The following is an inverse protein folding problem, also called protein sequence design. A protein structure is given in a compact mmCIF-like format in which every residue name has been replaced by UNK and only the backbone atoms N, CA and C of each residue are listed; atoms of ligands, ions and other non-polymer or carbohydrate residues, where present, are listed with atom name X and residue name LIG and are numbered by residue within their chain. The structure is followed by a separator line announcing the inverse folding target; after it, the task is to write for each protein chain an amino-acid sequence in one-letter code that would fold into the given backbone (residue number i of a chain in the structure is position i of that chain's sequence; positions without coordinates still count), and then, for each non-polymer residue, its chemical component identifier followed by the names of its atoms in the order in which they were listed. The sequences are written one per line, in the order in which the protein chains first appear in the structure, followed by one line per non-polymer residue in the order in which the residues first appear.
data_IF_875966549902
#
_entry.id   IF_875966549902
#
_cell.length_a   1.000
_cell.length_b   1.000
_cell.length_c   1.000
_cell.angle_alpha   90.00
_cell.angle_beta   90.00
_cell.angle_gamma   90.00
#
_symmetry.space_group_name_H-M   'P 1'
#
loop_
_entity.id
_entity.type
_entity.pdbx_description
1 polymer ?
#
# COMPACT_ATOMS: atom_id res chain seq x y z
N UNK A 1 23.43 -1.23 13.82
CA UNK A 1 23.01 -2.12 13.24
C UNK A 1 22.30 -3.22 14.42
N UNK A 2 21.13 -3.88 14.14
CA UNK A 2 20.89 -4.82 15.34
C UNK A 2 22.03 -6.13 14.54
N UNK A 3 22.42 -6.67 16.07
CA UNK A 3 23.44 -8.04 15.89
C UNK A 3 24.55 -7.53 15.09
N UNK A 4 25.14 -6.32 15.27
CA UNK A 4 26.58 -5.90 14.92
C UNK A 4 27.46 -5.91 15.93
N UNK A 5 28.50 -6.59 15.28
CA UNK A 5 30.13 -7.20 16.38
C UNK A 5 30.87 -5.77 16.57
N UNK A 6 30.65 -5.50 17.66
CA UNK A 6 31.67 -4.11 17.94
C UNK A 6 32.53 -4.94 18.80
N UNK A 7 33.72 -4.62 17.74
CA UNK A 7 35.30 -4.91 18.55
C UNK A 7 36.11 -3.74 18.69
N UNK A 8 36.72 -4.26 20.18
CA UNK A 8 37.54 -3.22 20.99
C UNK A 8 38.78 -3.78 21.21
N UNK A 9 40.02 -2.79 21.10
CA UNK A 9 41.06 -3.19 21.48
C UNK A 9 41.75 -2.26 22.69
N UNK A 10 42.36 -2.97 23.50
CA UNK A 10 42.71 -2.35 24.64
C UNK A 10 44.20 -2.28 24.71
N UNK A 11 44.55 -1.14 25.09
CA UNK A 11 46.02 -1.08 25.04
C UNK A 11 46.31 -0.61 26.68
N UNK A 12 46.78 -1.36 27.31
CA UNK A 12 47.16 -1.09 28.88
C UNK A 12 49.10 -0.52 28.90
N UNK A 13 49.46 0.18 29.61
CA UNK A 13 51.04 0.56 29.60
C UNK A 13 51.09 0.76 31.12
N UNK A 14 52.23 0.13 31.35
CA UNK A 14 53.17 0.71 32.51
C UNK A 14 54.50 0.34 32.60
N UNK A 15 54.97 1.93 32.22
CA UNK A 15 56.27 2.11 32.18
C UNK A 15 56.76 1.47 31.19
N UNK A 16 58.05 1.10 30.80
CA UNK A 16 57.88 0.64 29.68
C UNK A 16 57.48 -0.83 28.70
N UNK A 17 56.71 -1.20 29.80
CA UNK A 17 55.86 -2.27 29.46
C UNK A 17 54.34 -1.87 28.76
N UNK A 18 53.52 -2.76 27.66
CA UNK A 18 52.72 -2.65 27.12
C UNK A 18 52.07 -4.29 26.96
N UNK A 19 50.82 -4.28 26.99
CA UNK A 19 49.69 -5.22 26.55
C UNK A 19 48.38 -4.84 25.83
N UNK A 20 48.57 -5.98 24.96
CA UNK A 20 47.26 -5.79 24.36
C UNK A 20 45.99 -6.95 24.79
N UNK A 21 44.88 -6.55 24.64
CA UNK A 21 43.99 -6.89 24.43
C UNK A 21 43.16 -6.85 23.61
N UNK A 22 41.84 -7.79 23.64
CA UNK A 22 40.83 -7.33 22.61
C UNK A 22 39.83 -8.42 22.45
N UNK A 23 38.39 -7.51 22.30
CA UNK A 23 36.79 -8.17 22.72
C UNK A 23 36.01 -7.62 21.55
N UNK A 24 35.08 -8.57 21.57
CA UNK A 24 34.00 -7.93 20.74
C UNK A 24 32.71 -8.23 21.89
N UNK A 25 31.88 -7.14 21.71
CA UNK A 25 30.53 -7.36 21.61
C UNK A 25 29.74 -7.60 20.60
N UNK A 26 28.09 -8.07 20.61
CA UNK A 26 27.49 -7.87 19.92
C UNK A 26 26.14 -6.76 20.57
N UNK A 27 26.12 -5.60 19.50
CA UNK A 27 24.83 -4.89 19.75
C UNK A 27 23.60 -5.05 19.33
N UNK A 28 22.66 -4.81 20.08
CA UNK A 28 21.40 -5.02 19.73
C UNK A 28 20.45 -3.96 19.49
N UNK A 29 19.98 -3.92 18.70
CA UNK A 29 18.81 -2.96 17.98
C UNK A 29 17.37 -3.31 17.80
N UNK A 30 16.35 -2.02 17.78
CA UNK A 30 15.34 -2.36 17.17
C UNK A 30 15.14 -2.46 15.59
N UNK A 31 14.31 -3.26 15.52
CA UNK A 31 14.51 -3.38 13.75
C UNK A 31 12.44 -3.33 13.18
N UNK A 32 12.21 -2.56 12.69
CA UNK A 32 11.02 -2.49 12.55
C UNK A 32 10.52 -2.84 10.89
N UNK A 33 9.45 -3.71 11.62
CA UNK A 33 9.01 -4.45 9.38
C UNK A 33 7.13 -3.98 10.38
N UNK A 34 6.38 -4.13 8.92
CA UNK A 34 5.09 -3.99 9.08
C UNK A 34 4.96 -5.24 8.51
N UNK A 35 3.95 -5.82 9.46
CA UNK A 35 3.41 -7.56 9.76
C UNK A 35 2.28 -7.33 8.84
N UNK A 36 1.08 -6.35 8.83
CA UNK A 36 0.54 -5.98 8.22
C UNK A 36 -0.34 -4.86 8.41
N UNK A 37 -0.79 -4.52 6.68
CA UNK A 37 -1.17 -2.75 6.57
C UNK A 37 -2.81 -3.28 6.19
N UNK A 38 -3.75 -2.53 6.29
CA UNK A 38 -4.92 -2.82 5.93
C UNK A 38 -6.16 -2.03 6.22
N UNK A 39 -7.07 -1.88 5.52
CA UNK A 39 -8.34 -0.70 5.39
C UNK A 39 -9.77 -1.38 5.77
N UNK A 40 -9.94 -1.16 6.97
CA UNK A 40 -11.43 -2.44 7.09
C UNK A 40 -12.39 -2.30 6.49
N UNK A 41 -12.71 -1.26 6.04
CA UNK A 41 -13.97 -1.21 4.34
C UNK A 41 -13.22 -1.63 3.07
N UNK A 42 -13.73 -2.74 2.82
CA UNK A 42 -13.31 -2.60 1.38
C UNK A 42 -14.05 -1.95 -0.18
N UNK A 43 -14.59 -0.85 0.22
CA UNK A 43 -14.98 0.46 -0.43
C UNK A 43 -15.15 1.23 0.21
N UNK A 44 -14.28 2.63 0.19
CA UNK A 44 -14.44 3.80 0.88
C UNK A 44 -14.68 5.04 -0.52
N UNK A 45 -16.22 5.31 0.09
CA UNK A 45 -16.55 6.30 -0.65
C UNK A 45 -15.96 7.66 -0.93
N UNK A 46 -16.00 8.71 -1.93
CA UNK A 46 -15.82 9.63 -1.83
C UNK A 46 -16.01 10.76 -1.34
N UNK A 47 -15.66 11.47 -0.14
CA UNK A 47 -15.82 12.23 1.03
C UNK A 47 -16.50 11.41 2.28
N UNK A 48 -15.93 10.38 2.26
CA UNK A 48 -16.44 9.48 3.53
C UNK A 48 -14.94 9.55 4.48
N UNK A 49 -15.02 9.24 5.95
CA UNK A 49 -13.43 8.53 6.10
C UNK A 49 -13.95 6.74 6.17
N UNK A 50 -12.28 6.14 6.74
CA UNK A 50 -12.02 5.03 7.13
C UNK A 50 -11.20 4.87 7.88
N UNK A 51 -11.25 3.70 8.09
CA UNK A 51 -9.46 3.42 9.33
C UNK A 51 -8.59 2.89 9.05
N UNK A 52 -7.70 2.89 8.69
CA UNK A 52 -6.11 2.27 8.65
C UNK A 52 -5.71 1.67 9.59
N UNK A 53 -5.26 -0.03 9.26
CA UNK A 53 -4.90 -0.29 10.43
C UNK A 53 -3.38 -1.06 9.95
N UNK A 54 -2.42 -1.13 11.01
CA UNK A 54 -1.06 -1.44 10.66
C UNK A 54 -0.62 -2.11 11.84
N UNK A 55 -0.18 -2.79 11.43
CA UNK A 55 0.56 -3.98 12.04
C UNK A 55 2.07 -3.87 12.29
N UNK A 56 2.62 -3.50 13.30
CA UNK A 56 4.34 -2.95 13.54
C UNK A 56 5.20 -4.06 14.64
N UNK A 57 5.97 -4.99 13.65
CA UNK A 57 6.91 -5.96 14.33
C UNK A 57 8.03 -5.09 14.69
N UNK A 58 8.64 -5.43 15.86
CA UNK A 58 9.86 -5.43 16.28
C UNK A 58 10.64 -6.64 16.29
N UNK A 59 11.30 -6.65 15.13
CA UNK A 59 12.15 -8.06 14.72
C UNK A 59 13.50 -8.14 15.22
N UNK A 60 13.74 -6.75 15.77
CA UNK A 60 14.95 -6.46 16.40
C UNK A 60 15.21 -7.51 17.50
N UNK A 61 16.44 -7.59 18.12
CA UNK A 61 16.90 -8.00 19.51
C UNK A 61 16.75 -6.96 20.45
N UNK A 62 16.54 -6.03 20.52
CA UNK A 62 16.41 -4.85 21.53
C UNK A 62 14.86 -4.01 21.03
N UNK A 63 14.64 -3.81 22.76
CA UNK A 63 13.05 -3.13 22.84
C UNK A 63 12.91 -1.97 22.27
N UNK A 64 12.07 -1.55 21.49
CA UNK A 64 11.72 -0.10 21.26
C UNK A 64 10.86 0.87 21.87
N UNK A 65 11.22 2.14 21.81
CA UNK A 65 10.46 2.82 23.51
C UNK A 65 10.15 3.91 22.50
N UNK A 66 9.02 4.58 23.18
CA UNK A 66 8.56 5.95 22.02
C UNK A 66 8.65 5.39 20.80
N UNK A 67 8.32 4.66 20.21
CA UNK A 67 7.85 4.28 18.86
C UNK A 67 6.38 5.43 18.25
N UNK A 68 7.41 6.57 17.29
CA UNK A 68 5.91 7.39 16.41
C UNK A 68 5.90 6.75 15.55
N UNK A 69 4.59 6.35 14.61
CA UNK A 69 4.22 5.95 13.57
C UNK A 69 3.76 7.14 12.75
N UNK A 70 3.96 7.29 12.06
CA UNK A 70 3.64 8.89 10.64
C UNK A 70 2.92 8.03 9.62
N UNK A 71 1.97 8.64 9.41
CA UNK A 71 1.01 8.35 8.21
C UNK A 71 0.68 9.46 7.37
N UNK A 72 0.98 9.89 6.69
CA UNK A 72 1.02 10.57 5.44
C UNK A 72 0.87 9.87 3.94
N UNK A 73 -0.05 11.15 3.50
CA UNK A 73 -1.11 11.22 1.85
C UNK A 73 0.09 12.56 1.35
N UNK A 74 0.58 12.18 -0.22
CA UNK A 74 1.18 12.78 -0.77
C UNK A 74 0.20 13.59 -1.77
N UNK A 75 -0.97 13.28 -1.11
CA UNK A 75 -2.01 14.82 -1.64
C UNK A 75 -3.41 14.99 -0.47
N UNK A 76 -3.36 16.50 -0.53
CA UNK A 76 -4.52 17.10 0.14
C UNK A 76 -6.10 16.31 0.21
N UNK A 77 -6.08 15.73 -1.01
CA UNK A 77 -7.40 14.74 -1.14
C UNK A 77 -7.67 13.71 -0.30
N UNK A 78 -6.66 13.69 0.61
CA UNK A 78 -6.72 12.40 1.36
C UNK A 78 -6.02 12.76 3.17
N UNK A 79 -6.70 13.13 4.17
CA UNK A 79 -6.07 13.46 4.79
C UNK A 79 -6.13 12.87 6.48
N UNK A 80 -5.16 12.02 7.37
CA UNK A 80 -4.95 11.50 8.61
C UNK A 80 -5.49 12.76 9.81
N UNK A 81 -6.70 12.06 10.39
CA UNK A 81 -7.25 12.66 11.37
C UNK A 81 -5.99 12.98 12.80
N UNK A 82 -5.45 11.63 12.58
CA UNK A 82 -4.06 11.92 13.30
C UNK A 82 -3.13 11.13 12.66
N UNK A 83 -2.20 12.14 12.07
CA UNK A 83 -1.22 11.77 11.20
C UNK A 83 -0.11 10.96 12.27
N UNK A 84 -0.03 10.93 13.57
CA UNK A 84 1.18 10.47 14.33
C UNK A 84 0.64 9.58 15.07
N UNK A 85 0.74 8.51 15.32
CA UNK A 85 -0.20 7.69 17.14
C UNK A 85 1.71 7.58 17.50
N UNK A 86 1.86 7.18 18.76
CA UNK A 86 2.53 6.67 19.34
C UNK A 86 2.65 6.17 20.63
N UNK A 87 3.46 4.92 20.40
CA UNK A 87 3.76 3.68 21.42
C UNK A 87 4.70 3.94 21.94
N UNK A 88 4.26 3.55 23.28
CA UNK A 88 5.19 4.22 24.82
C UNK A 88 6.22 2.65 24.84
N UNK A 89 5.71 1.58 24.43
CA UNK A 89 7.06 0.50 24.38
C UNK A 89 6.68 -1.00 23.39
N UNK A 90 7.57 -1.12 22.68
CA UNK A 90 7.48 -2.27 21.85
C UNK A 90 8.31 -3.13 21.96
N UNK A 91 8.25 -4.48 22.84
CA UNK A 91 9.20 -5.15 23.29
C UNK A 91 9.77 -6.24 21.75
N UNK A 92 11.08 -6.17 22.21
CA UNK A 92 11.61 -7.42 20.97
C UNK A 92 10.67 -8.38 20.62
N UNK A 93 10.87 -8.77 19.22
CA UNK A 93 10.05 -10.10 18.69
C UNK A 93 8.21 -9.61 18.74
N UNK A 94 7.48 -8.73 19.49
CA UNK A 94 6.41 -8.24 19.67
C UNK A 94 5.40 -7.79 18.51
N UNK A 95 4.30 -7.56 18.33
CA UNK A 95 3.57 -7.00 17.37
C UNK A 95 2.97 -5.87 18.40
N UNK A 96 2.79 -4.95 17.52
CA UNK A 96 1.40 -3.92 18.33
C UNK A 96 0.68 -3.40 16.70
N UNK A 97 -0.65 -3.07 17.13
CA UNK A 97 -1.27 -2.72 16.00
C UNK A 97 -1.63 -1.39 16.19
N UNK A 98 -1.36 -0.25 15.26
CA UNK A 98 -1.58 0.95 14.83
C UNK A 98 -3.04 1.42 14.39
N UNK A 99 -3.53 2.33 15.07
CA UNK A 99 -5.26 2.58 14.57
C UNK A 99 -4.87 4.14 13.94
N UNK A 100 -5.15 4.39 12.72
CA UNK A 100 -5.15 6.23 12.36
C UNK A 100 -6.56 6.02 11.41
N UNK A 101 -7.15 7.11 11.16
CA UNK A 101 -8.36 7.41 11.12
C UNK A 101 -8.10 8.80 10.16
N UNK A 102 -8.60 8.14 8.69
CA UNK A 102 -8.47 9.48 7.60
C UNK A 102 -10.03 9.60 6.94
N UNK A 103 -9.51 10.18 6.19
CA UNK A 103 -11.18 11.47 5.45
C UNK A 103 -10.33 11.37 4.08
N UNK A 104 -11.28 11.37 2.78
CA UNK A 104 -11.26 12.01 1.59
C UNK A 104 -12.11 12.47 1.19
N UNK A 105 -11.46 13.53 0.41
CA UNK A 105 -12.15 15.12 -0.29
C UNK A 105 -13.66 14.15 -1.33
N UNK A 106 -14.67 15.03 -1.16
CA UNK A 106 -15.88 14.72 -1.51
C UNK A 106 -15.96 14.56 -3.18
N UNK A 107 -14.50 15.40 -3.46
CA UNK A 107 -14.42 15.91 -5.06
C UNK A 107 -13.22 14.60 -5.74
N UNK A 108 -12.67 13.78 -4.91
CA UNK A 108 -12.01 12.44 -5.53
C UNK A 108 -12.89 11.65 -6.21
N UNK A 109 -12.17 11.73 -7.84
CA UNK A 109 -13.11 10.54 -8.31
C UNK A 109 -12.56 8.76 -7.82
N UNK A 110 -14.00 7.97 -7.96
CA UNK A 110 -13.98 6.81 -7.87
C UNK A 110 -12.91 6.14 -8.75
N UNK A 111 -12.16 5.39 -7.45
CA UNK A 111 -10.83 4.71 -7.82
C UNK A 111 -9.95 5.38 -8.03
N UNK A 112 -9.65 6.51 -7.68
CA UNK A 112 -8.18 7.45 -7.54
C UNK A 112 -7.30 6.22 -6.56
N UNK A 113 -6.59 6.02 -6.83
CA UNK A 113 -5.48 5.52 -5.69
C UNK A 113 -4.59 6.29 -5.37
N UNK A 114 -4.23 6.29 -4.00
CA UNK A 114 -3.64 7.38 -2.89
C UNK A 114 -2.34 6.55 -2.83
N UNK A 115 -1.00 7.31 -2.59
CA UNK A 115 0.09 6.85 -2.08
C UNK A 115 0.08 7.28 -0.72
N UNK A 116 0.16 6.27 0.57
CA UNK A 116 0.25 6.49 1.68
C UNK A 116 2.00 6.15 2.28
N UNK A 117 2.44 7.45 3.20
CA UNK A 117 4.32 7.04 3.26
C UNK A 117 3.96 6.69 5.11
N UNK A 118 3.75 5.53 5.76
CA UNK A 118 3.91 5.08 6.92
C UNK A 118 5.45 5.24 7.45
N UNK A 119 5.42 6.03 8.01
CA UNK A 119 7.27 6.38 8.96
C UNK A 119 7.73 5.77 10.02
N UNK A 120 8.17 4.98 10.62
CA UNK A 120 8.82 4.44 12.23
C UNK A 120 9.63 4.63 12.45
N UNK A 121 9.42 5.67 13.75
CA UNK A 121 10.48 6.15 14.57
C UNK A 121 10.65 5.61 15.62
N UNK A 122 12.07 5.06 16.12
CA UNK A 122 12.14 5.13 17.85
C UNK A 122 13.65 5.58 17.60
N UNK A 123 13.93 6.07 18.30
CA UNK A 123 15.11 7.31 18.49
C UNK A 123 15.74 7.49 17.28
N UNK A 124 17.11 6.84 17.29
CA UNK A 124 17.85 6.56 16.16
C UNK A 124 17.50 5.69 14.67
N UNK A 125 16.28 4.55 14.70
CA UNK A 125 15.81 3.41 14.61
C UNK A 125 14.53 4.29 13.56
N UNK A 126 14.70 3.67 12.40
CA UNK A 126 13.48 4.49 11.19
C UNK A 126 13.42 3.17 10.11
N UNK A 127 12.34 3.54 9.78
CA UNK A 127 11.68 2.74 8.72
C UNK A 127 10.99 3.43 8.31
N UNK A 128 10.50 2.92 6.92
CA UNK A 128 9.81 3.54 6.12
C UNK A 128 8.86 2.55 4.81
N UNK A 129 7.48 2.59 4.75
CA UNK A 129 7.27 1.63 3.51
C UNK A 129 6.03 2.48 2.93
N UNK A 130 5.58 2.57 1.97
CA UNK A 130 4.44 2.89 1.39
C UNK A 130 3.15 1.85 0.95
N UNK A 131 2.24 2.56 1.50
CA UNK A 131 0.86 1.63 1.29
C UNK A 131 0.04 2.77 0.01
N UNK A 132 -0.86 1.92 -0.64
CA UNK A 132 -1.64 2.23 -1.38
C UNK A 132 -3.40 2.12 -0.96
N UNK A 133 -3.92 3.34 -0.82
CA UNK A 133 -5.53 3.19 -0.71
C UNK A 133 -6.70 3.65 -1.83
N UNK A 134 -7.08 2.82 -2.59
CA UNK A 134 -8.48 3.03 -3.57
C UNK A 134 -9.38 3.33 -2.43
N UNK A 135 -9.84 5.29 -3.02
CA UNK A 135 -11.19 5.69 -2.94
C UNK A 135 -11.87 5.01 -3.73
N UNK A 136 -12.99 4.64 -3.28
CA UNK A 136 -13.99 4.28 -4.60
C UNK A 136 -14.04 3.17 -4.74
N UNK A 137 -14.98 3.07 -6.25
CA UNK A 137 -14.34 1.40 -6.89
C UNK A 137 -14.07 1.64 -8.22
N UNK A 138 -12.92 1.23 -9.10
CA UNK A 138 -13.07 1.73 -10.67
C UNK A 138 -14.06 0.73 -11.01
N UNK A 139 -14.71 1.33 -11.81
CA UNK A 139 -15.94 0.80 -12.28
C UNK A 139 -15.80 1.15 -13.68
N UNK A 140 -15.84 0.52 -15.31
CA UNK A 140 -16.39 0.58 -16.16
C UNK A 140 -18.23 0.57 -16.41
N UNK A 141 -18.45 1.31 -16.92
CA UNK A 141 -19.92 1.55 -16.67
C UNK A 141 -20.56 1.53 -18.23
N UNK A 142 -19.89 1.83 -19.37
CA UNK A 142 -19.92 2.30 -20.15
C UNK A 142 -21.09 3.35 -21.07
N UNK A 143 -21.46 4.26 -19.42
CA UNK A 143 -22.61 5.30 -19.73
C UNK A 143 -22.12 6.43 -20.34
N UNK A 144 -20.65 7.04 -20.08
CA UNK A 144 -20.64 7.73 -21.24
C UNK A 144 -20.90 7.62 -22.55
N UNK A 145 -21.37 6.29 -22.96
CA UNK A 145 -21.71 5.48 -24.93
C UNK A 145 -20.78 6.29 -25.71
N UNK A 146 -19.33 5.94 -25.38
CA UNK A 146 -18.29 5.96 -25.98
C UNK A 146 -16.98 5.02 -25.03
N UNK A 147 -16.25 4.76 -25.30
CA UNK A 147 -14.92 3.58 -24.90
C UNK A 147 -13.78 5.15 -24.05
N UNK A 148 -14.31 6.18 -23.56
CA UNK A 148 -13.20 7.18 -23.50
C UNK A 148 -12.96 7.17 -21.74
N UNK A 149 -13.83 6.55 -20.69
CA UNK A 149 -13.69 6.55 -19.50
C UNK A 149 -12.04 5.52 -19.14
N UNK A 150 -11.86 4.55 -19.97
CA UNK A 150 -10.73 3.73 -19.83
C UNK A 150 -10.17 3.33 -20.93
N UNK A 151 -8.82 3.54 -21.55
CA UNK A 151 -7.69 2.95 -22.12
C UNK A 151 -8.56 1.93 -22.72
N UNK A 152 -9.31 1.63 -23.28
CA UNK A 152 -9.29 0.43 -23.98
C UNK A 152 -8.89 -0.04 -25.65
N UNK A 153 -8.21 -0.90 -25.47
CA UNK A 153 -8.02 -1.62 -26.93
C UNK A 153 -8.42 -2.62 -27.79
N UNK A 154 -8.08 -2.43 -29.26
CA UNK A 154 -9.17 -3.27 -29.80
C UNK A 154 -8.33 -4.14 -30.72
N UNK A 155 -8.47 -5.44 -31.00
CA UNK A 155 -7.66 -6.17 -32.41
C UNK A 155 -8.71 -7.42 -32.44
N UNK A 156 -8.13 -7.76 -33.59
CA UNK A 156 -9.03 -8.47 -34.48
C UNK A 156 -9.73 -8.03 -36.02
N UNK A 157 -10.71 -8.82 -36.51
CA UNK A 157 -11.47 -8.72 -37.71
C UNK A 157 -12.68 -7.58 -36.97
N UNK A 158 -13.06 -7.10 -36.21
CA UNK A 158 -14.16 -6.54 -36.06
C UNK A 158 -14.28 -5.73 -34.75
N UNK A 159 -14.20 -4.72 -34.66
CA UNK A 159 -14.36 -3.62 -33.60
C UNK A 159 -15.69 -3.68 -32.45
N UNK A 160 -15.47 -3.95 -31.35
CA UNK A 160 -16.14 -3.62 -30.32
C UNK A 160 -17.21 -2.10 -30.48
N UNK A 161 -18.30 -2.30 -30.15
CA UNK A 161 -19.31 -0.81 -30.07
C UNK A 161 -20.06 -0.68 -28.51
N UNK A 162 -20.33 0.15 -28.45
CA UNK A 162 -21.37 0.41 -27.88
C UNK A 162 -22.94 0.33 -27.85
N UNK A 163 -23.57 0.07 -27.04
CA UNK A 163 -25.15 -1.08 -27.90
C UNK A 163 -26.13 -0.80 -25.88
N UNK A 164 -27.02 -0.64 -26.59
CA UNK A 164 -28.23 -0.70 -25.63
C UNK A 164 -27.81 -2.44 -25.13
N UNK A 165 -28.87 -2.57 -23.92
CA UNK A 165 -29.09 -3.63 -23.33
C UNK A 165 -28.57 -4.30 -22.42
N UNK A 166 -27.54 -3.79 -21.67
CA UNK A 166 -27.06 -3.84 -20.52
C UNK A 166 -27.67 -4.19 -19.72
N UNK A 167 -26.63 -5.07 -18.35
CA UNK A 167 -27.33 -6.02 -17.59
C UNK A 167 -27.39 -4.55 -16.47
N UNK A 168 -26.89 -3.83 -16.06
CA UNK A 168 -27.33 -2.50 -15.33
C UNK A 168 -27.04 -1.23 -16.04
N UNK A 169 -27.86 0.06 -15.89
CA UNK A 169 -28.09 0.90 -16.69
C UNK A 169 -28.11 0.58 -17.73
N UNK A 170 -27.54 1.79 -19.30
CA UNK A 170 -27.89 1.92 -20.51
C UNK A 170 -27.60 1.33 -21.31
N UNK A 171 -25.89 1.44 -21.34
CA UNK A 171 -25.13 1.47 -21.99
C UNK A 171 -23.85 -0.11 -21.93
N UNK A 172 -23.82 -1.08 -22.76
CA UNK A 172 -22.47 -1.93 -22.79
C UNK A 172 -21.80 -1.92 -24.27
N UNK A 173 -20.99 -2.83 -23.51
CA UNK A 173 -19.74 -3.47 -24.82
C UNK A 173 -20.39 -4.26 -25.18
N UNK A 174 -20.06 -4.74 -26.91
CA UNK A 174 -20.54 -5.31 -27.60
C UNK A 174 -19.95 -5.90 -28.60
N UNK A 175 -19.16 -7.07 -29.01
CA UNK A 175 -18.59 -6.82 -30.08
C UNK A 175 -19.06 -7.00 -31.48
N UNK A 176 -18.17 -6.58 -32.04
CA UNK A 176 -18.72 -6.16 -33.92
C UNK A 176 -18.87 -7.89 -34.68
N UNK A 177 -19.83 -8.31 -35.39
CA UNK A 177 -20.23 -9.36 -35.70
C UNK A 177 -19.02 -9.75 -36.97
N UNK A 178 -19.02 -11.25 -36.42
CA UNK A 178 -17.58 -11.88 -37.04
C UNK A 178 -18.60 -13.27 -37.83
N UNK A 179 -17.01 -13.59 -38.43
CA UNK A 179 -17.49 -15.05 -39.63
C UNK A 179 -16.81 -16.19 -38.68
N UNK A 180 -16.73 -16.96 -39.43
CA UNK A 180 -15.91 -18.12 -38.79
C UNK A 180 -14.21 -18.05 -39.30
N UNK A 181 -13.66 -18.63 -38.05
CA UNK A 181 -12.08 -18.63 -38.29
C UNK A 181 -11.72 -16.50 -37.99
N UNK A 182 -12.96 -15.93 -37.55
CA UNK A 182 -12.28 -14.43 -37.33
C UNK A 182 -12.53 -13.95 -35.77
N UNK A 183 -11.66 -13.24 -35.31
CA UNK A 183 -11.45 -12.64 -33.84
C UNK A 183 -12.51 -11.51 -33.70
N UNK A 184 -12.58 -11.24 -32.42
CA UNK A 184 -12.66 -9.82 -32.07
C UNK A 184 -12.84 -9.44 -30.83
N UNK A 185 -11.79 -8.79 -30.43
CA UNK A 185 -10.74 -8.54 -28.84
C UNK A 185 -10.95 -7.23 -28.21
N UNK A 186 -11.17 -7.04 -27.08
CA UNK A 186 -11.38 -5.63 -26.30
C UNK A 186 -10.09 -6.04 -25.02
N UNK A 187 -9.41 -4.97 -24.51
CA UNK A 187 -8.57 -5.04 -23.87
C UNK A 187 -8.29 -3.94 -23.20
N UNK A 188 -8.26 -4.02 -21.98
CA UNK A 188 -7.55 -2.91 -20.95
C UNK A 188 -5.99 -3.61 -20.34
N UNK A 189 -4.80 -2.41 -19.89
CA UNK A 189 -4.35 -3.14 -18.94
C UNK A 189 -4.45 -2.11 -17.51
N UNK A 190 -4.32 -2.91 -16.95
CA UNK A 190 -4.64 -2.45 -15.58
C UNK A 190 -3.14 -2.57 -14.47
N UNK A 191 -3.13 -1.71 -13.36
CA UNK A 191 -1.85 -1.34 -12.93
C UNK A 191 -2.27 -2.00 -10.79
N UNK A 192 -1.98 -3.25 -10.85
CA UNK A 192 -2.62 -3.73 -9.63
C UNK A 192 -1.95 -3.25 -8.56
N UNK A 193 -2.04 -2.92 -7.69
CA UNK A 193 -0.86 -2.00 -6.23
C UNK A 193 -1.11 -2.76 -5.00
N UNK A 194 -2.02 -3.51 -5.34
CA UNK A 194 -2.21 -4.70 -3.91
C UNK A 194 -3.27 -5.81 -4.55
N UNK A 195 -3.70 -6.87 -3.66
CA UNK A 195 -4.26 -7.84 -3.76
C UNK A 195 -6.12 -7.28 -4.02
N UNK A 196 -6.40 -7.60 -5.08
CA UNK A 196 -8.04 -6.96 -5.39
C UNK A 196 -8.91 -8.14 -6.34
N UNK A 197 -9.68 -7.98 -6.32
CA UNK A 197 -10.83 -8.85 -7.49
C UNK A 197 -11.41 -7.87 -8.48
N UNK A 198 -11.36 -8.26 -9.39
CA UNK A 198 -11.69 -7.91 -10.74
C UNK A 198 -13.15 -9.15 -11.41
N UNK A 199 -13.85 -8.35 -11.49
CA UNK A 199 -15.27 -8.91 -11.81
C UNK A 199 -16.01 -7.67 -12.99
N UNK A 200 -16.90 -8.84 -13.68
CA UNK A 200 -17.85 -8.43 -14.46
C UNK A 200 -18.87 -9.45 -15.27
N UNK A 201 -19.94 -8.63 -15.63
CA UNK A 201 -21.10 -9.48 -16.60
C UNK A 201 -20.83 -9.27 -17.80
N UNK A 202 -21.58 -10.44 -18.12
CA UNK A 202 -21.15 -11.13 -19.92
C UNK A 202 -22.27 -11.60 -19.83
N UNK A 203 -22.45 -11.76 -21.22
CA UNK A 203 -23.74 -12.14 -22.34
C UNK A 203 -23.19 -12.99 -23.25
N UNK A 204 -23.60 -13.96 -23.85
CA UNK A 204 -23.32 -14.22 -25.42
C UNK A 204 -24.73 -14.49 -26.03
N UNK A 205 -24.36 -14.62 -27.39
CA UNK A 205 -25.74 -14.57 -27.80
C UNK A 205 -26.06 -16.06 -28.39
#
# INVERSE_FOLDING_TARGET
PDQEELSFDILCEAGEQSWTADFSIVANAPKFELDTIYVRNQIIEPGTGATLFVAVRNNGHSDARNLEVEMMSCSADLNFIESIVTEEFLPAGDVVEIVADFESDEKVQSGTVFEVLCSLKAGNYEFNSNYYITIGQSMEDFETGDFSKTDWQFEGDANWLISGGAYEGSYCAKSGDIDDSQSSSMFVTVDVMEETEISFYYKTA
#
